data_IF_174954050103
#
_entry.id   IF_174954050103
#
_cell.length_a   1.000
_cell.length_b   1.000
_cell.length_c   1.000
_cell.angle_alpha   90.00
_cell.angle_beta   90.00
_cell.angle_gamma   90.00
#
_symmetry.space_group_name_H-M   'P 1'
#
loop_
_entity.id
_entity.type
_entity.pdbx_description
1 polymer ?
#
# COMPACT_ATOMS: atom_id res chain seq x y z
N UNK A 1 -0.62 25.90 -8.16
CA UNK A 1 0.25 24.45 -8.67
C UNK A 1 -0.40 23.76 -8.22
N UNK A 2 -0.60 22.70 -9.38
CA UNK A 2 -1.50 21.48 -9.21
C UNK A 2 -1.15 19.86 -8.68
N UNK A 3 -1.81 19.96 -7.48
CA UNK A 3 -1.39 18.88 -6.56
C UNK A 3 -1.99 17.67 -7.18
N UNK A 4 -3.38 17.82 -7.78
CA UNK A 4 -3.83 17.00 -8.75
C UNK A 4 -2.87 15.77 -9.43
N UNK A 5 -2.06 16.32 -10.29
CA UNK A 5 -1.46 15.60 -10.89
C UNK A 5 -0.40 15.04 -10.25
N UNK A 6 -0.05 15.60 -9.09
CA UNK A 6 1.40 14.50 -8.71
C UNK A 6 0.80 13.50 -7.79
N UNK A 7 -0.52 13.80 -7.48
CA UNK A 7 -0.90 12.76 -6.60
C UNK A 7 -1.27 11.50 -7.16
N UNK A 8 -1.90 11.72 -8.23
CA UNK A 8 -2.55 11.00 -9.66
C UNK A 8 -1.22 10.24 -9.85
N UNK A 9 0.17 10.80 -10.15
CA UNK A 9 1.59 10.12 -10.71
C UNK A 9 1.90 9.05 -9.01
N UNK A 10 1.70 9.16 -8.25
CA UNK A 10 1.99 8.99 -7.06
C UNK A 10 1.40 7.51 -6.61
N UNK A 11 -0.39 7.63 -7.22
CA UNK A 11 -1.47 6.94 -6.89
C UNK A 11 -0.91 5.78 -7.83
N UNK A 12 -0.91 5.96 -9.34
CA UNK A 12 -0.89 5.35 -10.07
C UNK A 12 0.56 4.08 -10.26
N UNK A 13 1.26 5.15 -9.87
CA UNK A 13 2.80 4.45 -9.35
C UNK A 13 2.94 3.40 -8.30
N UNK A 14 2.06 3.48 -7.34
CA UNK A 14 1.94 3.05 -6.38
C UNK A 14 1.34 1.72 -5.97
N UNK A 15 -0.06 1.71 -6.93
CA UNK A 15 -0.83 0.40 -7.34
C UNK A 15 -0.37 -0.35 -8.36
N UNK A 16 0.51 0.22 -9.49
CA UNK A 16 1.30 -1.14 -10.18
C UNK A 16 2.33 -1.49 -9.77
N UNK A 17 2.84 -0.76 -8.76
CA UNK A 17 3.82 -1.50 -7.71
C UNK A 17 3.49 -2.48 -6.87
N UNK A 18 1.92 -2.81 -6.54
CA UNK A 18 1.16 -3.65 -5.61
C UNK A 18 1.01 -4.40 -6.80
N UNK A 19 0.98 -4.29 -8.19
CA UNK A 19 0.71 -5.28 -8.88
C UNK A 19 -0.81 -5.77 -9.28
N UNK A 20 -1.60 -4.19 -9.07
CA UNK A 20 -2.77 -4.01 -9.53
C UNK A 20 -2.83 -4.40 -10.88
N UNK A 21 -4.24 -4.87 -11.50
CA UNK A 21 -4.22 -4.35 -12.27
C UNK A 21 -5.05 -4.02 -13.04
N UNK A 22 -4.70 -3.18 -14.78
CA UNK A 22 -5.02 -1.56 -15.27
C UNK A 22 -6.70 -1.32 -14.92
N UNK A 23 -7.53 -2.49 -15.27
CA UNK A 23 -8.86 -2.23 -14.38
C UNK A 23 -9.19 -2.09 -13.07
N UNK A 24 -8.00 -2.67 -12.37
CA UNK A 24 -8.37 -2.18 -10.94
C UNK A 24 -7.86 -1.04 -10.35
N UNK A 25 -6.79 -0.42 -11.01
CA UNK A 25 -6.12 1.15 -10.84
C UNK A 25 -7.23 1.83 -11.42
N UNK A 26 -7.62 1.70 -12.63
CA UNK A 26 -8.53 2.43 -13.04
C UNK A 26 -9.78 2.80 -12.50
N UNK A 27 -10.52 1.86 -11.58
CA UNK A 27 -11.49 2.15 -10.73
C UNK A 27 -10.89 2.75 -9.71
N UNK A 28 -9.88 2.19 -9.05
CA UNK A 28 -9.13 3.01 -7.85
C UNK A 28 -8.81 4.42 -8.16
N UNK A 29 -8.53 4.49 -8.73
CA UNK A 29 -8.10 6.26 -9.50
C UNK A 29 -9.22 7.01 -9.95
N UNK A 30 -10.74 6.45 -10.22
CA UNK A 30 -11.61 6.70 -11.01
C UNK A 30 -12.51 7.64 -9.01
N UNK A 31 -12.87 6.71 -8.32
CA UNK A 31 -12.95 7.01 -7.33
C UNK A 31 -12.68 8.06 -6.18
N UNK A 32 -10.82 7.86 -6.20
CA UNK A 32 -10.18 9.07 -5.70
C UNK A 32 -10.33 10.69 -6.55
N UNK A 33 -10.70 10.62 -8.02
CA UNK A 33 -10.46 11.67 -9.01
C UNK A 33 -12.22 12.15 -8.40
N UNK A 34 -12.96 11.55 -8.39
CA UNK A 34 -14.26 12.07 -7.62
C UNK A 34 -14.32 13.02 -6.74
N UNK A 35 -13.32 12.96 -5.53
CA UNK A 35 -13.26 13.44 -4.18
C UNK A 35 -12.10 14.90 -4.21
N UNK A 36 -11.86 14.63 -5.37
CA UNK A 36 -11.20 15.81 -5.83
C UNK A 36 -12.35 17.33 -6.47
N UNK A 37 -12.03 18.47 -5.79
CA UNK A 37 -13.15 19.48 -5.62
C UNK A 37 -13.22 19.87 -7.39
N UNK A 38 -12.20 19.65 -7.86
CA UNK A 38 -12.02 19.91 -9.33
C UNK A 38 -11.95 18.41 -9.79
N UNK A 39 -12.38 17.56 -10.51
CA UNK A 39 -11.67 16.37 -10.66
C UNK A 39 -11.15 16.65 -12.10
N UNK A 40 -9.65 15.84 -12.48
CA UNK A 40 -8.96 15.84 -13.56
C UNK A 40 -9.71 15.15 -15.00
N UNK A 41 -9.67 15.98 -16.10
CA UNK A 41 -10.59 15.51 -17.27
C UNK A 41 -10.26 13.75 -17.22
N UNK A 42 -10.87 13.04 -17.48
CA UNK A 42 -10.63 11.88 -17.86
C UNK A 42 -9.95 11.42 -18.91
N UNK A 43 -9.99 12.36 -19.87
CA UNK A 43 -8.93 11.58 -21.03
C UNK A 43 -7.65 12.04 -20.76
N UNK A 44 -7.32 12.94 -19.77
CA UNK A 44 -5.97 13.17 -19.18
C UNK A 44 -5.75 12.02 -18.25
N UNK A 45 -6.71 11.43 -16.92
CA UNK A 45 -6.04 10.27 -16.39
C UNK A 45 -5.99 8.90 -17.16
N UNK A 46 -7.04 8.54 -18.48
CA UNK A 46 -7.03 7.67 -19.46
C UNK A 46 -5.77 7.58 -20.24
N UNK A 47 -5.14 8.79 -20.48
CA UNK A 47 -3.34 8.54 -21.33
C UNK A 47 -2.34 8.66 -20.54
N UNK A 48 -2.66 8.89 -19.05
CA UNK A 48 -1.51 8.51 -18.22
C UNK A 48 -1.43 7.53 -17.67
N UNK A 49 -2.30 6.49 -17.40
CA UNK A 49 -2.85 5.20 -16.78
C UNK A 49 -2.06 4.34 -18.10
N UNK A 50 -2.52 4.58 -19.58
CA UNK A 50 -2.23 3.92 -20.68
C UNK A 50 -0.48 4.48 -20.77
N UNK A 51 -0.13 5.71 -20.50
CA UNK A 51 1.76 5.55 -20.61
C UNK A 51 2.17 4.55 -19.14
N UNK A 52 1.67 4.95 -18.19
CA UNK A 52 2.26 3.98 -17.52
C UNK A 52 2.43 2.29 -17.43
N UNK A 53 0.97 1.96 -18.28
CA UNK A 53 0.83 0.43 -18.38
C UNK A 53 1.90 0.24 -19.68
N UNK A 54 2.56 0.84 -19.88
CA UNK A 54 3.43 0.79 -21.22
C UNK A 54 4.52 0.91 -21.22
N UNK A 55 4.85 1.21 -19.95
CA UNK A 55 6.49 1.25 -19.30
C UNK A 55 6.47 0.07 -18.56
N UNK A 56 8.27 -0.31 -18.09
CA UNK A 56 8.54 -1.35 -17.35
C UNK A 56 8.68 -1.03 -16.04
N UNK A 57 8.10 -0.97 -14.95
CA UNK A 57 8.49 -1.10 -13.42
C UNK A 57 8.46 0.56 -12.90
N UNK A 58 7.61 1.36 -13.15
CA UNK A 58 7.95 2.68 -12.69
C UNK A 58 7.54 2.25 -10.72
N UNK A 59 8.33 3.18 -10.13
CA UNK A 59 8.04 3.13 -8.79
C UNK A 59 7.29 4.28 -8.10
N UNK A 60 6.81 4.46 -7.15
CA UNK A 60 6.49 6.37 -6.69
C UNK A 60 7.62 6.59 -6.09
N UNK A 61 7.64 8.08 -6.23
CA UNK A 61 8.84 9.02 -5.02
C UNK A 61 8.94 8.78 -4.26
N UNK A 62 10.25 8.18 -3.72
CA UNK A 62 10.80 8.09 -1.94
C UNK A 62 10.28 9.03 -1.23
N UNK A 63 9.97 8.70 -0.18
CA UNK A 63 9.72 9.07 0.66
C UNK A 63 9.97 10.63 1.03
N UNK A 64 11.89 10.50 0.93
CA UNK A 64 12.30 11.90 1.23
C UNK A 64 11.65 12.97 -0.22
N UNK A 65 11.46 12.93 -1.15
CA UNK A 65 10.70 13.53 -2.19
C UNK A 65 9.74 14.91 -1.62
N UNK A 66 10.33 15.64 -1.30
CA UNK A 66 9.43 16.87 -0.51
C UNK A 66 8.28 17.83 -1.36
N UNK A 67 8.33 17.52 -2.64
CA UNK A 67 7.66 18.12 -3.70
C UNK A 67 6.77 17.05 -4.06
N UNK A 68 6.62 15.57 -3.49
CA UNK A 68 5.38 14.98 -3.93
C UNK A 68 4.88 14.78 -2.47
N UNK A 69 5.54 14.83 -1.34
CA UNK A 69 4.86 14.13 -0.41
C UNK A 69 4.77 15.12 1.11
N UNK A 70 5.85 15.94 1.26
CA UNK A 70 5.97 16.61 1.95
C UNK A 70 4.63 18.27 1.99
N UNK A 71 5.38 18.44 0.38
CA UNK A 71 4.65 19.60 -0.07
C UNK A 71 2.90 19.87 -0.64
N UNK A 72 2.95 18.27 -0.95
CA UNK A 72 1.09 18.17 -1.39
C UNK A 72 0.57 18.09 0.31
N UNK A 73 1.04 17.79 1.48
CA UNK A 73 0.32 17.97 3.12
C UNK A 73 0.00 16.54 3.25
N UNK A 74 0.36 15.49 2.40
CA UNK A 74 -0.53 14.34 2.14
C UNK A 74 0.58 13.14 3.48
N UNK A 75 2.08 13.33 3.45
CA UNK A 75 2.56 12.47 4.55
C UNK A 75 2.31 12.73 5.61
N UNK A 76 2.33 11.27 6.44
CA UNK A 76 1.67 11.55 8.02
C UNK A 76 3.00 10.41 8.26
N UNK A 77 4.04 10.50 8.69
CA UNK A 77 5.26 9.37 9.28
C UNK A 77 4.48 8.88 10.38
N UNK A 78 5.04 7.23 10.95
CA UNK A 78 5.25 6.80 12.26
C UNK A 78 6.23 5.94 12.06
N UNK A 79 5.86 5.13 12.83
CA UNK A 79 7.13 3.94 13.86
C UNK A 79 7.63 3.42 12.59
N UNK A 80 7.11 3.09 11.64
CA UNK A 80 7.63 2.11 10.29
C UNK A 80 8.29 3.32 9.37
N UNK A 81 8.24 4.55 9.12
CA UNK A 81 8.82 5.60 7.90
C UNK A 81 10.29 5.52 8.70
N UNK A 82 10.98 5.22 10.10
CA UNK A 82 12.08 5.21 9.76
C UNK A 82 12.93 4.16 9.31
N UNK A 83 12.40 2.99 8.85
CA UNK A 83 13.11 1.96 8.64
C UNK A 83 12.83 1.84 7.07
N UNK A 84 11.89 2.70 6.22
CA UNK A 84 11.51 3.02 4.42
C UNK A 84 12.21 3.99 4.14
N UNK A 85 12.38 3.59 2.65
CA UNK A 85 12.39 4.88 1.44
C UNK A 85 11.47 5.27 0.79
N UNK A 86 11.07 4.37 0.60
CA UNK A 86 9.40 4.29 -0.69
C UNK A 86 8.14 3.50 0.42
N UNK A 87 7.26 4.00 -0.36
CA UNK A 87 5.51 3.85 0.18
C UNK A 87 5.50 2.71 -0.11
N UNK A 88 6.26 1.99 -0.96
CA UNK A 88 6.21 0.32 -1.41
C UNK A 88 7.14 -0.69 -0.25
N UNK A 89 7.86 -0.03 0.39
CA UNK A 89 8.38 -0.32 1.23
C UNK A 89 7.45 -0.84 2.59
N UNK A 90 7.22 0.35 2.93
CA UNK A 90 5.97 0.26 3.96
C UNK A 90 4.95 -0.38 3.80
N UNK A 91 4.61 -0.26 2.42
CA UNK A 91 3.24 -1.64 2.37
C UNK A 91 3.66 -3.04 2.54
N UNK A 92 4.93 -3.39 2.12
CA UNK A 92 5.32 -4.62 2.32
C UNK A 92 5.53 -5.22 3.53
N UNK A 93 6.44 -4.20 4.25
CA UNK A 93 6.81 -4.56 5.35
C UNK A 93 5.88 -4.48 6.59
N UNK A 94 4.32 -3.77 6.35
CA UNK A 94 3.12 -4.41 6.72
C UNK A 94 2.69 -5.68 6.55
N UNK A 95 2.51 -5.80 5.82
CA UNK A 95 2.38 -7.08 4.80
C UNK A 95 3.17 -8.48 5.13
N UNK A 96 4.13 -8.27 5.52
CA UNK A 96 4.78 -9.00 6.27
C UNK A 96 5.07 -9.20 8.14
N UNK A 97 4.83 -8.02 8.52
CA UNK A 97 4.42 -8.61 9.71
C UNK A 97 3.01 -8.78 9.86
N UNK A 98 2.20 -8.49 9.56
CA UNK A 98 0.57 -9.08 9.55
C UNK A 98 1.04 -10.72 9.42
N UNK A 99 1.38 -11.06 8.32
CA UNK A 99 1.70 -12.72 8.34
C UNK A 99 2.82 -13.07 9.25
N UNK A 100 3.31 -12.50 9.95
CA UNK A 100 4.36 -13.17 10.84
C UNK A 100 3.55 -13.14 12.39
N UNK A 101 2.81 -12.46 12.30
CA UNK A 101 1.87 -12.11 13.55
C UNK A 101 0.68 -13.24 13.64
N UNK A 102 0.51 -13.36 12.24
CA UNK A 102 -0.79 -14.59 12.28
C UNK A 102 -0.09 -16.27 12.23
N UNK A 103 1.06 -16.17 12.04
CA UNK A 103 1.25 -17.59 12.18
C UNK A 103 1.62 -17.44 13.80
N UNK A 104 2.10 -16.62 14.11
CA UNK A 104 2.78 -16.35 15.86
C UNK A 104 1.16 -17.14 16.61
N UNK A 105 0.10 -16.11 16.84
CA UNK A 105 -1.07 -16.20 16.94
C UNK A 105 -1.36 -18.35 16.73
N UNK A 106 -1.38 -18.52 15.28
CA UNK A 106 -1.81 -20.15 15.05
C UNK A 106 -0.63 -20.89 16.03
N UNK A 107 0.37 -20.93 16.19
CA UNK A 107 1.39 -21.52 17.19
C UNK A 107 1.06 -21.34 18.61
N UNK A 108 0.56 -20.21 18.91
CA UNK A 108 0.23 -19.97 20.39
C UNK A 108 -1.08 -20.88 20.80
N UNK A 109 -2.31 -21.08 20.02
CA UNK A 109 -3.01 -21.40 19.71
C UNK A 109 -3.01 -23.56 19.55
N UNK A 110 -2.03 -23.58 18.90
CA UNK A 110 -2.03 -25.25 18.92
C UNK A 110 -0.54 -25.28 20.28
N UNK A 111 0.12 -24.83 20.48
CA UNK A 111 0.62 -25.03 21.54
C UNK A 111 -0.42 -24.99 22.61
N UNK A 112 -1.29 -23.63 23.38
CA UNK A 112 -2.36 -24.23 23.95
C UNK A 112 -3.45 -25.29 24.20
N UNK A 113 -3.73 -26.06 22.58
CA UNK A 113 -4.24 -27.16 22.59
C UNK A 113 -3.50 -28.18 22.74
N UNK A 114 -2.28 -28.57 23.07
CA UNK A 114 -1.54 -29.43 22.89
C UNK A 114 -1.09 -29.18 24.50
N UNK A 115 -0.70 -28.91 25.07
CA UNK A 115 -1.05 -28.49 26.70
C UNK A 115 -2.07 -29.19 27.17
N UNK A 116 -3.27 -28.85 26.64
CA UNK A 116 -4.25 -29.20 27.75
C UNK A 116 -4.73 -30.68 27.20
N UNK A 117 -4.33 -31.29 25.70
CA UNK A 117 -4.65 -32.53 25.61
C UNK A 117 -3.69 -33.27 26.67
N UNK A 118 -2.12 -32.87 26.48
CA UNK A 118 -1.22 -33.75 27.75
C UNK A 118 -2.05 -33.90 29.06
N UNK A 119 -1.99 -32.13 29.55
CA UNK A 119 -2.90 -32.58 31.06
C UNK A 119 -4.24 -33.55 31.43
N UNK A 120 -5.12 -33.18 30.41
CA UNK A 120 -5.74 -34.95 30.32
C UNK A 120 -5.26 -36.07 30.19
N UNK A 121 -4.19 -36.36 29.43
CA UNK A 121 -3.88 -37.91 29.73
C UNK A 121 -3.27 -37.86 31.30
N UNK A 122 -2.44 -36.73 31.78
CA UNK A 122 -1.77 -37.02 32.78
C UNK A 122 -2.54 -37.04 34.19
N UNK A 123 -3.65 -36.07 34.06
CA UNK A 123 -4.88 -37.24 34.98
C UNK A 123 -5.71 -38.31 35.36
N UNK A 124 -5.45 -39.08 33.84
CA UNK A 124 -6.42 -40.12 33.97
C UNK A 124 -5.22 -41.29 34.51
#
# INVERSE_FOLDING_TARGET
EDGRKRSLFILMNFFKGLNYSQAAIKEKIGDWNKKNYEPLREGYVISQLNSLMRGSGNMPPNCKNDAYYSSLRVCKPDNFCQKIKNPLNYTSKKIWLEKLNKKNAKKKVAKKTTKKKVSKKVKK
#
